data_IF_056030935907
#
_entry.id   IF_056030935907
#
_cell.length_a   1.000
_cell.length_b   1.000
_cell.length_c   1.000
_cell.angle_alpha   90.00
_cell.angle_beta   90.00
_cell.angle_gamma   90.00
#
_symmetry.space_group_name_H-M   'P 1'
#
loop_
_entity.id
_entity.type
_entity.pdbx_description
1 polymer ?
#
# COMPACT_ATOMS: atom_id res chain seq x y z
N UNK A 1 -0.16 19.93 -5.71
CA UNK A 1 -1.16 19.89 -4.61
C UNK A 1 -1.58 20.57 -3.56
N UNK A 2 -2.52 20.70 -2.96
CA UNK A 2 -2.75 21.49 -1.87
C UNK A 2 -3.00 23.06 -1.78
N UNK A 3 -2.77 23.82 -2.91
CA UNK A 3 -2.46 25.44 -2.25
C UNK A 3 -1.47 25.66 -1.66
N UNK A 4 -2.13 26.57 -0.57
CA UNK A 4 -1.26 27.33 0.31
C UNK A 4 -0.86 25.60 1.83
N UNK A 5 0.16 25.76 1.83
CA UNK A 5 0.70 24.93 2.98
C UNK A 5 -0.29 25.27 4.51
N UNK A 6 -0.85 23.86 5.32
CA UNK A 6 -1.77 24.31 5.96
C UNK A 6 -0.64 25.57 7.34
N UNK A 7 0.26 24.51 7.62
CA UNK A 7 1.61 25.19 8.47
C UNK A 7 2.78 26.24 8.30
N UNK A 8 3.43 26.48 8.79
CA UNK A 8 4.40 27.52 8.36
C UNK A 8 5.24 27.00 8.35
N UNK A 9 5.81 25.88 9.14
CA UNK A 9 6.54 25.15 10.13
C UNK A 9 5.91 23.65 10.04
N UNK A 10 6.93 22.44 9.89
CA UNK A 10 6.47 21.49 9.55
C UNK A 10 7.82 20.62 10.56
N UNK A 11 7.32 19.68 11.54
CA UNK A 11 9.17 19.51 11.96
C UNK A 11 8.54 17.76 12.10
N UNK A 12 10.01 17.14 11.55
CA UNK A 12 9.97 15.73 11.20
C UNK A 12 11.35 14.83 12.35
N UNK A 13 10.10 14.00 13.70
CA UNK A 13 11.19 13.24 14.09
C UNK A 13 11.38 11.62 13.82
N UNK A 14 12.28 11.85 13.20
CA UNK A 14 12.70 10.09 13.19
C UNK A 14 13.35 9.42 14.40
N UNK A 15 12.80 8.29 14.86
CA UNK A 15 12.87 7.30 15.75
C UNK A 15 13.24 6.11 15.47
N UNK A 16 14.86 5.47 15.27
CA UNK A 16 15.26 4.40 14.76
C UNK A 16 14.72 3.30 16.35
N UNK A 17 13.96 2.70 16.32
CA UNK A 17 13.06 2.39 17.47
C UNK A 17 12.22 0.65 16.99
N UNK A 18 11.97 1.19 15.99
CA UNK A 18 11.02 -0.21 15.63
C UNK A 18 11.86 -1.47 15.03
N UNK A 19 11.04 -2.55 15.55
CA UNK A 19 11.31 -4.15 14.83
C UNK A 19 11.65 -4.18 13.75
N UNK A 20 12.54 -3.94 12.67
CA UNK A 20 13.01 -4.99 11.66
C UNK A 20 11.90 -4.30 10.63
N UNK A 21 12.15 -3.78 9.38
CA UNK A 21 11.41 -3.88 8.35
C UNK A 21 10.67 -2.88 8.21
N UNK A 22 10.16 -2.15 9.00
CA UNK A 22 8.76 -1.48 8.62
C UNK A 22 9.00 0.00 9.10
N UNK A 23 8.43 0.79 8.55
CA UNK A 23 8.31 2.27 9.06
C UNK A 23 7.01 2.56 9.51
N UNK A 24 6.61 3.77 10.08
CA UNK A 24 5.64 3.70 11.03
C UNK A 24 5.37 5.19 10.93
N UNK A 25 4.28 6.32 10.53
CA UNK A 25 4.36 7.47 10.75
C UNK A 25 3.19 7.76 11.49
N UNK A 26 3.21 8.91 12.22
CA UNK A 26 1.95 9.13 13.13
C UNK A 26 2.03 10.81 12.98
N UNK A 27 1.16 11.29 12.41
CA UNK A 27 1.08 12.69 12.00
C UNK A 27 0.19 13.52 13.43
N UNK A 28 0.69 14.77 13.55
CA UNK A 28 0.55 15.75 14.26
C UNK A 28 0.21 17.14 13.97
N UNK A 29 -0.43 17.88 14.54
CA UNK A 29 -0.09 19.42 13.88
C UNK A 29 1.10 20.00 13.99
N UNK A 30 1.44 19.95 12.55
CA UNK A 30 2.67 21.05 12.74
C UNK A 30 4.02 19.97 12.64
N UNK A 31 3.27 18.72 12.73
CA UNK A 31 4.90 17.87 12.83
C UNK A 31 4.43 15.90 12.44
N UNK A 32 5.48 14.98 12.51
CA UNK A 32 5.20 13.94 12.16
C UNK A 32 6.44 13.04 13.19
N UNK A 33 5.89 11.75 13.53
CA UNK A 33 6.81 10.92 14.31
C UNK A 33 6.53 9.97 13.62
N UNK A 34 8.32 9.38 13.23
CA UNK A 34 8.57 8.29 12.04
C UNK A 34 9.39 7.01 12.75
N UNK A 35 8.87 6.31 13.21
CA UNK A 35 9.21 4.88 13.30
C UNK A 35 10.12 4.26 12.34
N UNK A 36 11.60 4.49 12.61
CA UNK A 36 12.05 3.39 11.51
C UNK A 36 13.04 2.23 12.04
N UNK A 37 13.28 1.06 11.07
CA UNK A 37 14.42 -0.11 11.76
C UNK A 37 15.63 0.29 12.48
N UNK A 38 15.71 -0.22 13.52
CA UNK A 38 16.89 0.11 14.18
C UNK A 38 18.19 -0.30 12.99
N UNK A 39 17.62 -1.31 12.53
CA UNK A 39 19.00 -2.44 12.17
C UNK A 39 19.39 -1.92 10.46
N UNK A 40 18.33 -0.78 9.91
CA UNK A 40 18.62 -0.33 8.37
C UNK A 40 19.13 0.75 8.63
N UNK A 41 20.58 1.04 7.96
CA UNK A 41 20.91 2.56 7.77
C UNK A 41 19.30 3.65 6.79
N UNK A 42 19.91 4.74 7.40
CA UNK A 42 18.58 5.62 7.11
C UNK A 42 18.63 5.46 5.45
N UNK A 43 19.90 6.04 4.91
CA UNK A 43 20.04 6.00 3.40
C UNK A 43 19.68 4.57 2.55
N UNK A 44 19.39 3.50 3.69
CA UNK A 44 18.62 2.30 3.27
C UNK A 44 17.05 2.41 3.04
N UNK A 45 16.66 2.97 4.06
CA UNK A 45 15.33 2.90 4.81
C UNK A 45 14.69 4.14 3.25
N UNK A 46 15.54 5.03 3.22
CA UNK A 46 15.34 6.30 2.48
C UNK A 46 14.51 5.84 0.54
N UNK A 47 15.19 5.27 0.16
CA UNK A 47 14.56 4.73 -0.98
C UNK A 47 13.45 4.48 -2.06
N UNK A 48 12.59 4.49 -0.76
CA UNK A 48 10.97 4.32 -1.10
C UNK A 48 9.92 3.97 0.05
N UNK A 49 10.26 3.55 0.93
CA UNK A 49 9.42 3.41 2.18
C UNK A 49 8.84 4.41 2.99
N UNK A 50 10.43 5.01 3.67
CA UNK A 50 10.40 6.16 4.31
C UNK A 50 9.91 7.37 3.51
N UNK A 51 10.41 8.14 2.12
CA UNK A 51 9.48 9.01 1.47
C UNK A 51 8.15 8.53 1.57
N UNK A 52 7.91 7.49 1.00
CA UNK A 52 6.62 7.34 1.34
C UNK A 52 5.47 7.52 2.82
N UNK A 53 6.24 7.08 3.58
CA UNK A 53 5.52 7.37 4.50
C UNK A 53 5.74 9.00 5.09
N UNK A 54 6.73 9.71 4.87
CA UNK A 54 6.79 11.25 5.46
C UNK A 54 5.95 11.94 4.59
N UNK A 55 5.38 11.65 3.43
CA UNK A 55 4.41 12.58 2.04
C UNK A 55 3.13 11.91 2.47
N UNK A 56 3.24 10.59 2.62
CA UNK A 56 1.53 10.26 3.08
C UNK A 56 1.21 10.70 4.35
N UNK A 57 2.00 11.01 5.41
CA UNK A 57 2.16 11.75 7.02
C UNK A 57 1.83 13.25 7.10
N UNK A 58 2.35 13.85 6.13
CA UNK A 58 2.73 14.96 5.59
C UNK A 58 1.14 15.62 4.98
N UNK A 59 0.56 14.58 3.87
CA UNK A 59 -1.05 15.10 3.37
C UNK A 59 -1.61 15.05 4.35
N UNK A 60 -1.42 14.12 5.37
CA UNK A 60 -2.54 14.51 6.44
C UNK A 60 -2.87 15.72 6.72
N UNK A 61 -1.92 16.75 6.73
CA UNK A 61 -1.82 18.14 7.95
C UNK A 61 -3.07 18.65 6.89
N UNK A 62 -2.87 18.42 5.52
CA UNK A 62 -4.65 19.59 5.10
C UNK A 62 -5.78 19.18 5.61
N UNK A 63 -6.31 17.98 6.09
CA UNK A 63 -7.02 17.68 7.05
C UNK A 63 -7.62 18.44 8.11
N UNK A 64 -6.38 18.99 8.97
CA UNK A 64 -6.14 19.10 10.37
C UNK A 64 -5.89 20.90 10.50
N UNK A 65 -6.31 21.24 9.99
CA UNK A 65 -5.93 22.91 9.98
C UNK A 65 -7.27 24.05 9.84
N UNK A 66 -8.51 23.32 9.23
CA UNK A 66 -9.51 23.92 9.77
C UNK A 66 -9.69 23.73 10.59
N UNK A 67 -10.67 24.25 11.96
CA UNK A 67 -11.13 23.81 13.04
C UNK A 67 -12.15 22.30 13.54
N UNK A 68 -12.29 22.10 12.13
CA UNK A 68 -12.57 20.29 12.36
C UNK A 68 -11.13 19.48 12.32
N UNK A 69 -10.80 19.88 14.20
CA UNK A 69 -10.09 18.20 14.49
C UNK A 69 -10.68 16.79 13.42
N UNK A 70 -10.07 16.68 12.21
CA UNK A 70 -10.55 15.05 12.60
C UNK A 70 -10.38 14.62 13.81
N UNK A 71 -11.48 14.54 13.98
CA UNK A 71 -12.41 13.88 15.24
C UNK A 71 -11.93 12.83 15.27
N UNK A 72 -10.72 11.87 15.59
CA UNK A 72 -10.25 10.60 15.80
C UNK A 72 -11.15 10.63 17.02
N UNK A 73 -12.46 10.50 16.90
CA UNK A 73 -13.81 9.67 17.91
C UNK A 73 -13.29 8.53 17.96
N UNK A 74 -12.60 7.87 18.87
CA UNK A 74 -12.43 6.71 19.87
C UNK A 74 -13.81 5.81 19.72
N UNK A 75 -14.75 6.97 19.29
CA UNK A 75 -16.53 6.11 19.06
C UNK A 75 -16.67 6.10 17.94
N UNK A 76 -17.21 5.07 16.60
CA UNK A 76 -17.66 4.95 16.02
C UNK A 76 -19.26 5.72 15.88
N UNK A 77 -19.03 7.13 14.96
CA UNK A 77 -20.72 7.54 14.83
C UNK A 77 -21.39 6.10 13.49
N UNK A 78 -21.86 6.07 14.18
CA UNK A 78 -22.77 4.97 12.91
C UNK A 78 -23.43 5.94 11.54
N UNK A 79 -22.27 6.10 10.79
CA UNK A 79 -22.08 6.77 9.67
C UNK A 79 -21.09 6.40 8.96
N UNK A 80 -20.28 5.40 9.26
CA UNK A 80 -19.19 4.89 8.36
C UNK A 80 -17.93 5.66 7.94
N UNK A 81 -17.39 5.67 9.27
CA UNK A 81 -15.53 6.56 8.73
C UNK A 81 -14.99 5.81 7.61
N UNK A 82 -15.09 7.00 6.68
CA UNK A 82 -14.22 6.34 5.28
C UNK A 82 -12.79 6.26 5.52
N UNK A 83 -12.26 5.45 6.33
CA UNK A 83 -10.89 5.07 6.31
C UNK A 83 -10.50 4.76 4.99
N UNK A 84 -10.89 4.36 4.17
CA UNK A 84 -10.36 3.62 2.96
C UNK A 84 -10.67 5.09 1.63
N UNK A 85 -11.00 5.94 2.15
CA UNK A 85 -10.72 6.99 1.75
C UNK A 85 -9.55 8.07 2.56
N UNK A 86 -9.77 8.60 3.56
CA UNK A 86 -8.42 9.05 4.62
C UNK A 86 -7.46 8.37 4.63
N UNK A 87 -7.35 6.57 4.71
CA UNK A 87 -5.99 6.88 4.38
C UNK A 87 -5.28 6.17 2.77
N UNK A 88 -6.46 5.26 2.14
CA UNK A 88 -6.35 4.71 0.89
C UNK A 88 -5.68 6.31 -0.17
N UNK A 89 -6.62 6.80 -0.31
CA UNK A 89 -7.00 8.14 -1.36
C UNK A 89 -5.76 9.32 -0.90
N UNK A 90 -5.32 9.54 0.29
CA UNK A 90 -3.95 9.79 0.81
C UNK A 90 -2.92 9.14 0.22
N UNK A 91 -2.80 7.86 0.78
CA UNK A 91 -2.02 7.22 -0.04
C UNK A 91 -1.32 7.60 -1.16
N UNK A 92 -2.68 7.15 -2.24
CA UNK A 92 -2.61 7.38 -3.65
C UNK A 92 -1.95 9.25 -3.58
N UNK A 93 -2.31 9.54 -3.20
CA UNK A 93 -2.11 11.27 -3.67
C UNK A 93 -0.50 11.39 -3.09
N UNK A 94 -0.16 10.77 -2.15
CA UNK A 94 1.21 10.80 -1.70
C UNK A 94 2.18 10.00 -2.30
N UNK A 95 1.97 8.74 -2.92
CA UNK A 95 2.83 8.69 -4.23
C UNK A 95 2.57 9.76 -5.44
N UNK A 96 1.47 10.03 -5.73
CA UNK A 96 1.56 10.81 -6.83
C UNK A 96 2.20 12.13 -6.54
N UNK A 97 2.63 12.72 -4.97
CA UNK A 97 3.29 14.14 -4.77
C UNK A 97 4.38 13.50 -5.02
N UNK A 98 4.56 12.72 -4.72
CA UNK A 98 6.58 11.72 -4.91
C UNK A 98 7.11 12.30 -6.32
N UNK A 99 5.72 11.73 -7.19
CA UNK A 99 6.13 11.47 -8.67
C UNK A 99 6.25 12.86 -9.30
N UNK A 100 5.52 13.75 -8.95
CA UNK A 100 5.59 15.50 -9.36
C UNK A 100 6.35 15.50 -8.89
N UNK A 101 6.90 15.75 -7.76
CA UNK A 101 8.12 15.91 -7.31
C UNK A 101 9.76 15.77 -7.81
N UNK A 102 9.81 14.77 -8.71
CA UNK A 102 10.34 13.86 -9.10
C UNK A 102 11.18 12.98 -7.60
N UNK A 103 10.89 12.96 -6.96
CA UNK A 103 11.48 12.08 -6.09
C UNK A 103 11.09 10.73 -6.27
N UNK A 104 10.21 10.55 -7.27
CA UNK A 104 10.39 8.57 -7.43
C UNK A 104 9.77 8.76 -9.42
N UNK A 105 10.34 8.02 -9.71
CA UNK A 105 10.28 7.99 -11.22
C UNK A 105 8.71 6.92 -11.71
N UNK A 106 8.03 7.37 -12.23
CA UNK A 106 7.06 7.08 -13.03
C UNK A 106 6.42 5.26 -12.79
N UNK A 107 8.02 4.64 -13.33
CA UNK A 107 8.21 3.24 -13.35
C UNK A 107 8.01 2.67 -11.72
N UNK A 108 8.67 3.42 -11.05
CA UNK A 108 7.71 3.02 -9.51
C UNK A 108 7.13 3.09 -8.94
N UNK A 109 6.24 4.49 -9.70
CA UNK A 109 4.69 4.62 -9.27
C UNK A 109 3.79 3.85 -9.77
N UNK A 110 4.50 3.46 -11.03
CA UNK A 110 3.52 2.17 -11.72
C UNK A 110 3.39 0.78 -10.58
N UNK A 111 4.64 0.32 -10.46
CA UNK A 111 4.94 -0.73 -9.92
C UNK A 111 3.81 -0.68 -8.12
N UNK A 112 3.83 0.65 -7.50
CA UNK A 112 3.77 0.45 -6.54
C UNK A 112 1.80 0.48 -6.47
N UNK A 113 1.47 0.80 -7.38
CA UNK A 113 -0.05 0.58 -8.05
C UNK A 113 -0.46 -0.88 -8.19
N UNK A 114 0.59 -1.38 -8.81
CA UNK A 114 0.57 -2.62 -9.25
C UNK A 114 0.35 -3.63 -7.77
N UNK A 115 1.78 -3.22 -7.20
CA UNK A 115 1.24 -3.72 -5.78
C UNK A 115 0.23 -3.52 -4.93
N UNK A 116 -0.40 -2.54 -4.59
CA UNK A 116 -1.83 -1.99 -3.97
C UNK A 116 -2.86 -3.07 -4.51
N UNK A 117 -2.68 -3.01 -5.89
CA UNK A 117 -3.79 -3.89 -6.85
C UNK A 117 -3.55 -5.53 -6.50
N UNK A 118 -2.16 -5.78 -6.20
CA UNK A 118 -1.98 -7.12 -5.78
C UNK A 118 -2.43 -7.67 -4.28
N UNK A 119 -1.97 -6.22 -3.80
CA UNK A 119 -2.34 -6.61 -1.61
C UNK A 119 -4.06 -6.74 -2.21
N UNK A 120 -5.16 -6.00 -2.71
CA UNK A 120 -6.38 -6.12 -2.91
C UNK A 120 -6.85 -7.15 -3.47
N UNK A 121 -6.33 -7.97 -4.59
CA UNK A 121 -6.62 -8.88 -5.60
C UNK A 121 -6.76 -10.50 -4.46
N UNK A 122 -5.83 -10.10 -3.38
CA UNK A 122 -5.51 -11.97 -2.66
C UNK A 122 -5.85 -11.51 -1.21
N UNK A 123 -6.50 -9.79 -0.88
CA UNK A 123 -7.27 -10.04 0.37
C UNK A 123 -8.35 -11.17 0.71
N UNK A 124 -8.09 -11.34 1.88
CA UNK A 124 -9.16 -12.43 2.23
C UNK A 124 -11.15 -11.89 1.54
N UNK A 125 -11.11 -10.63 2.27
CA UNK A 125 -12.09 -9.72 1.93
C UNK A 125 -12.90 -9.34 1.02
N UNK A 126 -11.63 -9.45 -0.27
CA UNK A 126 -12.00 -9.04 -1.70
C UNK A 126 -13.00 -9.64 -2.20
N UNK A 127 -13.70 -9.25 -3.16
CA UNK A 127 -14.98 -10.25 -3.53
C UNK A 127 -15.94 -10.66 -2.24
N UNK A 128 -15.95 -10.45 -0.90
CA UNK A 128 -16.63 -10.81 0.04
C UNK A 128 -17.30 -9.57 0.88
N UNK A 129 -16.49 -8.60 1.14
CA UNK A 129 -16.85 -7.04 1.67
C UNK A 129 -16.45 -6.23 0.52
N UNK A 130 -17.41 -5.13 0.85
CA UNK A 130 -17.11 -3.72 0.06
C UNK A 130 -16.04 -3.05 0.96
N UNK A 131 -15.64 -2.19 0.25
CA UNK A 131 -14.82 -1.41 0.53
C UNK A 131 -15.48 -0.72 2.07
N UNK A 132 -16.46 0.53 2.08
CA UNK A 132 -17.59 0.65 2.97
C UNK A 132 -17.86 0.07 4.38
N UNK A 133 -18.06 -1.54 3.96
CA UNK A 133 -17.97 -2.36 4.79
C UNK A 133 -17.07 -2.27 5.63
N UNK A 134 -15.58 -2.85 4.97
CA UNK A 134 -14.54 -3.00 6.28
C UNK A 134 -13.80 -1.98 6.88
N UNK A 135 -14.10 -0.24 5.92
CA UNK A 135 -13.86 0.84 6.77
C UNK A 135 -14.56 1.15 8.12
N UNK A 136 -15.91 0.60 8.30
CA UNK A 136 -16.48 0.94 9.22
C UNK A 136 -16.08 -0.04 10.36
N UNK A 137 -14.89 -1.43 10.25
CA UNK A 137 -14.56 -2.11 11.22
C UNK A 137 -12.47 -1.48 11.31
N UNK A 138 -12.32 -0.72 10.70
CA UNK A 138 -10.64 -0.26 10.50
C UNK A 138 -10.16 -1.04 12.11
N UNK A 139 -10.15 0.07 12.78
CA UNK A 139 -9.62 -0.04 14.32
C UNK A 139 -9.89 -1.25 14.71
N UNK A 140 -11.21 -2.30 14.64
CA UNK A 140 -11.33 -3.29 15.11
C UNK A 140 -10.57 -5.19 15.06
N UNK A 141 -10.40 -4.43 13.41
CA UNK A 141 -9.96 -5.74 12.60
C UNK A 141 -8.73 -5.08 11.58
N UNK A 142 -7.39 -5.71 12.20
CA UNK A 142 -6.48 -5.29 11.51
C UNK A 142 -6.39 -5.56 9.76
N UNK A 143 -7.03 -6.91 9.30
CA UNK A 143 -7.29 -6.96 7.92
C UNK A 143 -8.53 -6.48 6.96
N UNK A 144 -9.54 -5.52 8.00
CA UNK A 144 -10.65 -3.98 7.67
C UNK A 144 -9.59 -3.38 7.48
N UNK A 145 -8.44 -2.84 8.41
CA UNK A 145 -7.64 -2.02 8.12
C UNK A 145 -6.49 -2.32 6.73
N UNK A 146 -6.11 -3.13 6.44
CA UNK A 146 -5.31 -3.59 5.41
C UNK A 146 -5.65 -3.07 3.51
N UNK A 147 -7.12 -4.07 3.96
CA UNK A 147 -8.06 -3.74 2.90
C UNK A 147 -8.37 -2.16 2.67
N UNK A 148 -8.88 -1.47 3.41
CA UNK A 148 -8.97 -0.07 3.61
C UNK A 148 -7.66 0.74 2.80
N UNK A 149 -6.74 0.53 3.07
CA UNK A 149 -5.29 1.51 2.72
C UNK A 149 -5.25 0.79 1.11
N UNK A 150 -5.24 -0.64 0.94
CA UNK A 150 -4.90 -0.95 -0.29
C UNK A 150 -5.73 -0.58 -1.57
N UNK A 151 -7.18 -1.11 -1.01
CA UNK A 151 -8.57 -0.56 -1.61
C UNK A 151 -8.66 0.65 -2.25
N UNK A 152 -8.75 1.27 -1.10
CA UNK A 152 -9.17 2.96 -1.41
C UNK A 152 -7.70 3.81 -2.17
N UNK A 153 -6.68 3.16 -2.10
CA UNK A 153 -5.85 3.59 -3.23
C UNK A 153 -5.92 3.14 -4.80
N UNK A 154 -6.36 2.21 -5.20
CA UNK A 154 -6.66 1.35 -6.15
C UNK A 154 -8.13 2.34 -6.62
N UNK A 155 -8.91 2.25 -5.79
CA UNK A 155 -10.04 3.36 -6.60
C UNK A 155 -9.31 4.51 -6.43
N UNK A 156 -8.39 5.17 -5.60
CA UNK A 156 -8.20 7.19 -6.03
C UNK A 156 -7.61 6.76 -7.61
N UNK A 157 -6.80 5.47 -7.75
CA UNK A 157 -6.15 6.15 -9.00
C UNK A 157 -7.05 5.37 -9.84
N UNK A 158 -8.36 4.29 -10.10
CA UNK A 158 -9.02 4.12 -10.99
C UNK A 158 -10.04 5.71 -11.62
N UNK A 159 -10.32 6.35 -10.03
CA UNK A 159 -10.73 7.97 -10.64
C UNK A 159 -9.52 8.72 -10.91
N UNK A 160 -8.64 8.45 -10.72
CA UNK A 160 -7.39 9.52 -11.73
C UNK A 160 -7.22 9.21 -12.85
N UNK A 161 -7.58 7.60 -13.23
CA UNK A 161 -7.25 7.50 -14.69
C UNK A 161 -9.00 7.36 -15.92
N UNK A 162 -9.84 7.30 -14.77
CA UNK A 162 -11.10 7.88 -15.79
C UNK A 162 -11.14 9.31 -15.93
N UNK A 163 -10.42 10.43 -14.97
CA UNK A 163 -10.77 11.91 -15.26
C UNK A 163 -9.89 11.86 -16.69
N UNK A 164 -7.86 11.68 -16.53
CA UNK A 164 -7.36 11.55 -17.48
C UNK A 164 -7.60 10.96 -18.80
N UNK A 165 -8.08 9.82 -18.99
CA UNK A 165 -8.58 9.15 -20.03
C UNK A 165 -10.25 10.13 -21.08
N UNK A 166 -10.54 10.75 -20.21
CA UNK A 166 -11.81 11.85 -20.69
C UNK A 166 -11.36 13.36 -20.75
N UNK A 167 -9.69 13.21 -20.16
CA UNK A 167 -9.24 14.52 -20.82
C UNK A 167 -9.87 15.76 -19.92
N UNK A 168 -10.40 15.45 -18.48
CA UNK A 168 -11.02 16.16 -17.18
C UNK A 168 -9.36 16.42 -16.39
N UNK A 169 -8.66 16.14 -16.69
CA UNK A 169 -7.36 16.51 -16.08
C UNK A 169 -6.90 15.49 -14.81
N UNK A 170 -6.02 15.47 -13.75
CA UNK A 170 -6.02 14.69 -12.94
C UNK A 170 -6.84 14.77 -11.06
N UNK A 171 -7.14 13.56 -10.83
CA UNK A 171 -8.28 13.50 -9.34
C UNK A 171 -7.75 15.31 -8.40
N UNK A 172 -6.34 15.06 -8.39
CA UNK A 172 -6.07 16.74 -7.68
C UNK A 172 -6.73 17.91 -7.75
N UNK A 173 -6.79 17.77 -9.10
CA UNK A 173 -7.63 19.10 -9.52
C UNK A 173 -8.68 19.23 -9.42
N UNK A 174 -9.55 17.85 -9.52
CA UNK A 174 -11.23 17.39 -8.91
C UNK A 174 -11.23 17.48 -7.57
N UNK A 175 -10.39 17.51 -6.67
CA UNK A 175 -10.62 17.74 -5.58
C UNK A 175 -10.43 18.84 -4.96
N UNK A 176 -10.00 20.01 -5.63
CA UNK A 176 -9.88 21.25 -5.28
C UNK A 176 -11.37 21.91 -5.58
N UNK A 177 -12.24 21.18 -6.27
CA UNK A 177 -13.83 21.40 -6.56
C UNK A 177 -14.39 20.41 -5.55
N UNK A 178 -14.57 19.82 -5.05
CA UNK A 178 -15.07 19.07 -3.68
C UNK A 178 -15.30 19.83 -2.83
N UNK A 179 -16.60 20.81 -2.05
CA UNK A 179 -16.56 21.06 -0.50
C UNK A 179 -15.77 20.54 0.53
N UNK A 180 -15.40 21.21 1.27
CA UNK A 180 -14.51 22.47 1.36
C UNK A 180 -13.70 22.87 0.18
N UNK A 181 -13.46 22.29 -0.39
CA UNK A 181 -12.33 22.60 -1.37
C UNK A 181 -11.30 21.61 -1.28
N UNK A 182 -10.93 20.93 -0.21
CA UNK A 182 -10.26 20.01 0.44
C UNK A 182 -10.20 18.76 0.94
N UNK A 183 -8.95 17.76 1.53
CA UNK A 183 -9.15 16.78 2.01
C UNK A 183 -8.90 17.25 3.46
N UNK A 184 -10.24 16.20 4.60
CA UNK A 184 -10.70 15.17 4.22
C UNK A 184 -12.23 15.63 3.65
N UNK A 185 -12.51 14.54 2.78
CA UNK A 185 -13.75 15.29 1.93
C UNK A 185 -15.00 14.35 2.87
N UNK A 186 -16.00 14.96 2.96
CA UNK A 186 -17.09 13.81 3.35
C UNK A 186 -17.80 12.85 1.89
N UNK A 187 -18.02 11.94 2.20
CA UNK A 187 -18.74 10.69 0.66
C UNK A 187 -19.55 11.51 0.41
N UNK A 188 -20.79 11.69 0.81
CA UNK A 188 -21.81 12.26 0.69
C UNK A 188 -21.27 13.78 -0.31
N UNK A 189 -20.71 14.75 -0.14
CA UNK A 189 -19.77 15.85 -0.41
C UNK A 189 -19.08 15.10 -1.86
N UNK A 190 -18.30 14.54 -1.97
CA UNK A 190 -17.18 14.04 -3.02
C UNK A 190 -18.31 13.15 -4.00
N UNK A 191 -19.20 11.88 -3.71
CA UNK A 191 -20.02 11.68 -4.76
C UNK A 191 -20.95 12.69 -5.65
N UNK A 192 -21.64 13.58 -4.57
CA UNK A 192 -22.15 14.98 -5.25
C UNK A 192 -21.39 15.09 -6.16
N UNK A 193 -19.78 15.86 -5.76
CA UNK A 193 -19.33 16.66 -6.92
C UNK A 193 -18.85 15.31 -7.86
N UNK A 194 -18.56 14.35 -7.66
CA UNK A 194 -17.88 13.56 -8.70
C UNK A 194 -19.09 13.39 -9.88
N UNK A 195 -20.59 13.33 -9.21
CA UNK A 195 -21.97 13.11 -10.00
C UNK A 195 -22.02 14.23 -11.23
N UNK A 196 -22.00 15.60 -10.46
CA UNK A 196 -21.87 16.57 -11.23
C UNK A 196 -20.84 16.97 -12.22
N UNK A 197 -19.38 16.30 -12.04
CA UNK A 197 -18.53 16.88 -12.78
C UNK A 197 -18.38 15.86 -13.76
N UNK A 198 -18.79 14.39 -13.78
CA UNK A 198 -18.68 13.33 -14.97
C UNK A 198 -20.16 12.70 -15.34
N UNK A 199 -21.25 13.56 -14.87
CA UNK A 199 -22.88 13.16 -15.28
C UNK A 199 -23.10 11.85 -14.13
N UNK A 200 -22.48 11.19 -13.58
CA UNK A 200 -22.91 9.91 -13.09
C UNK A 200 -22.19 9.87 -11.60
N UNK A 201 -23.10 9.08 -10.69
CA UNK A 201 -22.39 8.71 -9.51
C UNK A 201 -20.87 7.15 -10.03
N UNK A 202 -21.67 6.50 -11.00
CA UNK A 202 -20.95 5.11 -11.10
C UNK A 202 -19.94 5.82 -12.28
N UNK A 203 -18.97 4.82 -12.57
CA UNK A 203 -18.44 3.21 -11.71
C UNK A 203 -18.13 3.29 -10.13
N UNK A 204 -18.38 4.51 -9.52
CA UNK A 204 -17.26 5.04 -8.34
C UNK A 204 -18.05 4.72 -7.17
N UNK A 205 -19.53 4.89 -6.66
CA UNK A 205 -20.32 4.65 -6.15
C UNK A 205 -20.03 2.78 -5.59
N UNK A 206 -20.39 2.22 -7.54
CA UNK A 206 -20.20 0.53 -7.31
C UNK A 206 -19.02 -0.07 -6.63
N UNK A 207 -17.59 0.69 -6.87
CA UNK A 207 -15.90 0.10 -6.58
C UNK A 207 -16.26 0.08 -5.06
N UNK A 208 -16.78 1.06 -3.87
CA UNK A 208 -16.94 1.50 -3.02
C UNK A 208 -18.23 0.83 -2.23
N UNK A 209 -19.60 0.60 -2.55
CA UNK A 209 -20.15 0.11 -1.95
C UNK A 209 -20.55 -1.02 -1.96
N UNK A 210 -20.02 -1.73 -2.90
CA UNK A 210 -20.00 -3.15 -3.62
C UNK A 210 -19.13 -4.29 -3.34
N UNK A 211 -18.91 -5.66 -3.51
CA UNK A 211 -17.61 -6.19 -2.87
C UNK A 211 -17.60 -6.68 -4.20
N UNK A 212 -18.42 -6.06 -5.66
CA UNK A 212 -17.25 -6.07 -7.26
C UNK A 212 -16.07 -6.04 -6.98
N UNK A 213 -15.35 -6.93 -7.99
CA UNK A 213 -14.06 -6.92 -8.40
C UNK A 213 -13.80 -5.50 -8.74
N UNK A 214 -12.46 -4.94 -8.06
CA UNK A 214 -12.07 -3.48 -8.82
C UNK A 214 -11.61 -3.76 -10.51
N UNK A 215 -12.08 -2.72 -11.30
CA UNK A 215 -11.35 -2.98 -12.70
C UNK A 215 -9.86 -2.58 -13.26
N UNK A 216 -9.40 -3.13 -12.34
CA UNK A 216 -7.83 -2.45 -12.03
C UNK A 216 -7.09 -2.89 -14.00
N UNK A 217 -7.14 -4.11 -13.84
CA UNK A 217 -6.59 -4.46 -15.06
C UNK A 217 -6.93 -4.03 -16.16
N UNK A 218 -8.83 -3.97 -16.53
CA UNK A 218 -9.01 -3.71 -17.32
C UNK A 218 -9.00 -2.48 -17.94
N UNK A 219 -9.45 -1.44 -16.86
CA UNK A 219 -9.32 -0.03 -17.16
C UNK A 219 -7.39 0.47 -17.81
N UNK A 220 -6.68 -0.19 -16.77
CA UNK A 220 -5.28 0.09 -17.03
C UNK A 220 -4.95 -0.97 -18.74
N UNK A 221 -5.29 -1.41 -19.30
CA UNK A 221 -5.51 -2.06 -20.51
C UNK A 221 -5.98 -1.05 -21.25
N UNK A 222 -7.59 -0.34 -21.28
CA UNK A 222 -8.02 0.41 -22.05
C UNK A 222 -7.83 2.01 -22.14
N UNK A 223 -6.89 2.32 -21.25
CA UNK A 223 -5.88 3.38 -21.31
C UNK A 223 -4.67 2.91 -21.92
N UNK A 224 -4.54 2.21 -22.74
CA UNK A 224 -3.13 1.74 -23.50
C UNK A 224 -1.80 1.25 -22.73
N UNK A 225 -2.21 0.97 -21.43
CA UNK A 225 -1.18 0.42 -20.23
C UNK A 225 -0.82 -1.17 -20.96
N UNK A 226 0.35 -1.50 -20.24
CA UNK A 226 0.53 -3.15 -20.19
C UNK A 226 0.47 -3.35 -18.56
N UNK A 227 0.08 -4.50 -18.32
CA UNK A 227 0.18 -5.56 -17.35
C UNK A 227 0.02 -6.52 -17.82
N UNK A 228 1.49 -7.06 -16.95
CA UNK A 228 2.08 -8.21 -16.91
C UNK A 228 1.89 -8.92 -15.37
N UNK A 229 1.19 -9.83 -15.41
CA UNK A 229 0.89 -10.48 -13.91
C UNK A 229 2.03 -11.46 -14.23
N UNK A 230 2.68 -11.61 -13.26
CA UNK A 230 3.90 -12.23 -12.48
C UNK A 230 3.29 -13.38 -11.36
N UNK A 231 3.73 -14.80 -11.46
CA UNK A 231 3.99 -15.37 -10.41
C UNK A 231 5.23 -15.01 -9.48
N UNK A 232 5.44 -14.48 -8.34
CA UNK A 232 6.59 -14.42 -7.72
C UNK A 232 6.40 -15.07 -6.87
N UNK A 233 7.43 -16.32 -6.58
CA UNK A 233 8.18 -17.25 -5.13
C UNK A 233 8.28 -16.17 -4.58
N UNK A 234 7.24 -15.88 -2.96
CA UNK A 234 7.60 -15.30 -1.71
C UNK A 234 7.89 -16.21 -0.65
N UNK A 235 9.01 -16.07 -0.08
CA UNK A 235 9.39 -16.86 1.30
C UNK A 235 9.65 -15.22 2.15
N UNK A 236 8.89 -15.39 2.51
CA UNK A 236 8.67 -13.61 3.38
C UNK A 236 9.57 -13.93 4.70
N UNK A 237 10.43 -14.97 5.35
CA UNK A 237 11.14 -14.91 6.07
C UNK A 237 13.19 -14.28 6.04
N UNK A 238 13.16 -13.94 6.74
CA UNK A 238 14.85 -13.13 7.25
C UNK A 238 15.78 -14.55 7.88
N UNK A 239 16.51 -14.51 7.43
CA UNK A 239 17.73 -15.65 7.79
C UNK A 239 18.79 -14.90 7.85
N UNK A 240 19.61 -15.68 9.28
CA UNK A 240 20.95 -15.34 9.48
C UNK A 240 21.72 -16.70 9.46
N UNK A 241 23.04 -17.01 8.84
CA UNK A 241 23.54 -17.95 8.98
C UNK A 241 25.02 -18.27 10.11
N UNK A 242 24.64 -19.17 10.44
CA UNK A 242 25.42 -19.89 11.40
C UNK A 242 26.56 -20.65 11.34
N UNK A 243 27.27 -21.46 12.11
CA UNK A 243 28.25 -22.22 12.00
C UNK A 243 27.25 -23.66 12.17
N UNK A 244 26.32 -23.55 13.01
CA UNK A 244 25.20 -24.63 13.39
C UNK A 244 24.05 -24.67 12.62
N UNK A 245 24.08 -24.06 11.27
CA UNK A 245 22.55 -24.04 10.62
C UNK A 245 22.26 -22.25 10.48
N UNK A 246 21.42 -22.48 9.61
CA UNK A 246 20.09 -21.03 8.93
C UNK A 246 19.52 -20.56 9.76
N UNK A 247 19.82 -19.77 10.67
CA UNK A 247 18.41 -19.40 11.76
C UNK A 247 17.45 -18.30 11.16
N UNK A 248 16.33 -18.65 11.52
CA UNK A 248 15.68 -17.69 11.73
C UNK A 248 15.58 -16.45 11.94
N UNK A 249 15.58 -15.40 11.52
CA UNK A 249 15.59 -13.82 12.23
C UNK A 249 14.55 -13.00 12.31
N UNK A 250 13.87 -13.12 11.04
CA UNK A 250 12.74 -12.56 11.30
C UNK A 250 11.78 -13.33 10.17
N UNK A 251 10.10 -13.27 10.26
CA UNK A 251 8.93 -13.77 9.75
C UNK A 251 7.97 -13.06 9.12
N UNK A 252 7.84 -13.07 8.32
CA UNK A 252 6.11 -12.49 7.78
C UNK A 252 5.01 -13.61 7.56
N UNK A 253 4.10 -12.63 7.44
CA UNK A 253 2.59 -13.54 7.80
C UNK A 253 2.33 -14.88 6.87
N UNK A 254 3.31 -15.30 5.51
CA UNK A 254 2.99 -16.07 5.06
C UNK A 254 3.70 -17.36 5.28
N UNK A 255 4.54 -17.63 5.94
CA UNK A 255 6.13 -18.38 6.67
C UNK A 255 5.18 -18.59 8.03
N UNK A 256 5.07 -17.39 8.64
CA UNK A 256 4.28 -17.55 9.81
C UNK A 256 2.99 -18.44 9.88
N UNK A 257 2.25 -18.16 9.16
CA UNK A 257 0.92 -19.18 9.22
C UNK A 257 1.39 -20.70 8.83
N UNK A 258 2.94 -20.35 8.82
CA UNK A 258 3.49 -22.80 8.94
C UNK A 258 4.07 -23.05 9.17
N UNK A 259 4.20 -21.88 10.44
CA UNK A 259 4.76 -22.63 12.10
C UNK A 259 6.06 -22.57 11.96
N UNK A 260 6.94 -21.98 11.39
CA UNK A 260 8.29 -21.07 11.75
C UNK A 260 8.23 -20.04 12.74
N UNK A 261 9.21 -20.15 13.77
CA UNK A 261 9.13 -18.91 14.34
C UNK A 261 10.41 -18.48 14.43
N UNK A 262 10.43 -17.13 15.09
CA UNK A 262 11.85 -16.70 15.35
C UNK A 262 12.84 -17.48 16.41
N UNK A 263 14.33 -18.07 15.81
CA UNK A 263 14.83 -18.38 16.61
C UNK A 263 14.96 -20.33 15.96
N UNK A 264 14.65 -20.29 15.31
CA UNK A 264 14.37 -21.67 14.76
C UNK A 264 15.75 -22.01 13.93
N UNK A 265 16.16 -22.77 14.00
CA UNK A 265 17.34 -23.75 13.07
C UNK A 265 17.36 -24.79 11.82
N UNK A 266 17.15 -24.09 10.76
CA UNK A 266 16.94 -25.05 9.45
C UNK A 266 18.13 -25.92 9.66
N UNK A 267 17.63 -27.44 9.51
CA UNK A 267 18.86 -28.27 9.32
C UNK A 267 18.88 -28.99 8.19
N UNK A 268 17.61 -29.14 7.39
CA UNK A 268 17.40 -30.36 6.31
C UNK A 268 16.11 -29.65 5.60
N UNK A 269 16.42 -29.62 4.53
CA UNK A 269 14.79 -29.63 3.41
C UNK A 269 15.01 -30.84 2.68
N UNK A 270 13.47 -31.70 2.31
CA UNK A 270 13.70 -32.98 1.94
C UNK A 270 14.98 -33.99 2.03
N UNK A 271 15.49 -34.17 3.70
CA UNK A 271 16.42 -34.59 3.47
C UNK A 271 18.18 -34.32 3.18
N UNK A 272 18.09 -33.23 2.68
CA UNK A 272 18.92 -32.49 2.19
C UNK A 272 19.65 -31.20 3.29
N UNK A 273 20.57 -31.51 4.11
CA UNK A 273 21.22 -30.23 4.37
C UNK A 273 21.26 -29.15 4.24
N UNK A 274 20.52 -28.25 4.70
CA UNK A 274 20.83 -26.71 4.43
C UNK A 274 21.55 -26.06 5.30
N UNK A 275 22.38 -24.83 4.50
CA UNK A 275 23.75 -24.07 4.90
C UNK A 275 23.53 -22.48 4.44
N UNK A 276 23.09 -22.35 3.88
CA UNK A 276 22.20 -20.90 3.32
C UNK A 276 20.94 -20.90 2.48
N UNK A 277 20.29 -19.57 2.64
CA UNK A 277 18.89 -19.23 2.53
C UNK A 277 18.83 -19.17 0.92
N UNK A 278 19.93 -19.03 0.22
CA UNK A 278 19.69 -19.29 -1.24
C UNK A 278 19.65 -21.17 -1.87
N UNK A 279 20.40 -22.52 -1.45
CA UNK A 279 20.11 -23.59 -1.07
C UNK A 279 18.73 -24.05 -0.06
N UNK A 280 17.94 -23.18 0.61
CA UNK A 280 16.94 -23.15 1.10
C UNK A 280 15.82 -23.28 0.50
N UNK A 281 15.41 -21.45 0.05
CA UNK A 281 14.77 -21.72 -1.36
C UNK A 281 15.10 -22.42 -2.89
N UNK A 282 16.02 -22.91 -2.99
CA UNK A 282 16.17 -23.75 -4.07
C UNK A 282 15.41 -25.27 -3.61
N UNK A 283 15.66 -25.53 -2.68
CA UNK A 283 15.61 -27.05 -2.30
C UNK A 283 13.58 -27.50 -2.00
N UNK A 284 13.16 -25.59 -1.82
CA UNK A 284 11.55 -25.78 -1.39
C UNK A 284 11.00 -26.38 -2.89
N UNK A 285 9.72 -26.63 -2.79
CA UNK A 285 9.45 -27.39 -4.24
C UNK A 285 8.61 -26.43 -4.65
N UNK A 286 8.79 -25.50 -6.08
CA UNK A 286 8.85 -25.05 -6.88
C UNK A 286 7.33 -25.13 -7.56
N UNK A 287 6.25 -25.93 -6.92
CA UNK A 287 5.11 -25.88 -7.47
C UNK A 287 4.01 -25.70 -6.64
N UNK A 288 4.62 -25.51 -5.18
CA UNK A 288 3.80 -25.62 -3.90
C UNK A 288 3.40 -26.50 -3.40
N UNK A 289 4.13 -27.26 -3.87
CA UNK A 289 3.98 -28.63 -2.34
C UNK A 289 4.67 -28.87 -1.41
N UNK A 290 3.93 -29.23 -0.43
CA UNK A 290 5.11 -29.14 0.67
C UNK A 290 6.18 -29.87 0.93
N UNK A 291 7.14 -29.09 1.38
CA UNK A 291 8.36 -29.68 1.38
C UNK A 291 8.90 -29.93 2.59
N UNK A 292 9.03 -31.52 3.07
CA UNK A 292 9.70 -31.66 4.58
C UNK A 292 11.16 -31.01 5.11
N UNK A 293 10.73 -30.18 5.96
CA UNK A 293 11.85 -29.17 6.30
C UNK A 293 12.04 -29.62 8.15
N UNK A 294 13.26 -29.83 8.01
CA UNK A 294 13.43 -30.47 9.48
C UNK A 294 14.45 -28.92 9.94
N UNK A 295 13.64 -28.56 11.31
CA UNK A 295 14.20 -27.39 12.03
C UNK A 295 14.59 -27.98 13.68
N UNK A 296 15.09 -27.22 14.33
CA UNK A 296 15.62 -27.32 15.50
C UNK A 296 15.34 -26.10 16.17
N UNK A 297 14.08 -26.51 17.03
CA UNK A 297 13.95 -25.44 18.29
C UNK A 297 14.38 -25.57 19.39
N UNK A 298 15.23 -24.51 20.02
CA UNK A 298 16.11 -24.72 21.28
C UNK A 298 16.66 -26.50 21.27
N UNK A 299 16.71 -27.27 21.85
CA UNK A 299 17.13 -28.68 22.05
C UNK A 299 16.03 -29.66 21.29
N UNK A 300 15.14 -29.61 20.51
CA UNK A 300 13.76 -30.14 19.65
C UNK A 300 14.10 -30.11 18.45
N UNK A 301 14.16 -31.46 17.79
CA UNK A 301 14.56 -31.33 16.40
C UNK A 301 12.51 -31.53 15.99
N UNK A 302 12.14 -30.91 15.20
CA UNK A 302 10.60 -30.53 14.62
C UNK A 302 10.80 -31.31 12.73
N UNK A 303 9.73 -32.07 12.36
CA UNK A 303 9.75 -31.61 10.97
C UNK A 303 8.05 -30.71 10.81
N UNK A 304 8.11 -29.98 9.91
CA UNK A 304 7.45 -29.35 9.57
C UNK A 304 7.35 -29.24 7.96
N UNK A 305 5.82 -30.00 7.38
CA UNK A 305 5.91 -29.13 5.79
C UNK A 305 5.77 -27.94 5.63
N UNK A 306 6.45 -26.88 5.31
CA UNK A 306 6.96 -25.66 4.05
C UNK A 306 6.46 -26.21 2.88
N UNK A 307 5.11 -25.10 2.33
CA UNK A 307 4.57 -24.56 1.09
C UNK A 307 5.43 -23.41 0.79
N UNK A 308 6.15 -23.62 -0.79
CA UNK A 308 6.74 -22.37 -1.12
C UNK A 308 5.20 -21.75 -1.64
N UNK A 309 5.36 -20.40 -1.04
CA UNK A 309 4.05 -19.55 -1.41
C UNK A 309 4.57 -18.51 -2.59
N UNK A 310 4.16 -18.72 -3.63
CA UNK A 310 3.77 -17.51 -4.29
C UNK A 310 2.71 -16.63 -4.18
N UNK A 311 2.62 -15.46 -5.12
CA UNK A 311 2.24 -14.54 -5.36
C UNK A 311 2.10 -13.63 -6.78
N UNK A 312 0.86 -13.38 -7.11
CA UNK A 312 0.58 -12.59 -8.22
C UNK A 312 1.06 -11.34 -8.20
N UNK A 313 1.83 -11.01 -8.82
CA UNK A 313 2.22 -9.32 -8.83
C UNK A 313 1.93 -9.38 -10.40
N UNK A 314 1.64 -7.91 -10.32
CA UNK A 314 1.11 -6.81 -11.18
C UNK A 314 2.38 -5.72 -11.60
N UNK A 315 2.96 -6.15 -12.89
CA UNK A 315 3.63 -5.31 -13.14
C UNK A 315 3.07 -4.09 -14.30
N UNK A 316 3.06 -2.93 -13.80
CA UNK A 316 2.17 -2.04 -15.03
C UNK A 316 3.10 -1.01 -15.36
N UNK A 317 2.99 -0.51 -16.49
CA UNK A 317 3.61 0.30 -17.51
C UNK A 317 2.94 0.46 -18.54
N UNK A 318 3.80 1.84 -18.89
CA UNK A 318 3.29 2.67 -19.99
C UNK A 318 3.81 2.62 -21.37
N UNK A 319 2.92 2.63 -22.21
CA UNK A 319 3.44 2.55 -23.83
C UNK A 319 3.72 3.98 -24.15
N UNK A 320 3.95 3.65 -25.66
CA UNK A 320 4.14 5.21 -25.91
C UNK A 320 2.81 6.14 -26.21
N UNK A 321 1.72 5.60 -26.46
CA UNK A 321 0.57 6.68 -26.43
C UNK A 321 -0.17 6.26 -25.56
N UNK A 322 0.25 5.61 -24.08
CA UNK A 322 -0.30 5.46 -22.93
C UNK A 322 -1.23 6.64 -22.74
N UNK A 323 -2.44 6.52 -21.68
CA UNK A 323 -2.73 7.92 -21.22
C UNK A 323 -1.79 7.59 -19.52
N UNK A 324 -1.35 6.57 -19.23
CA UNK A 324 -0.57 6.54 -18.08
C UNK A 324 0.72 7.28 -18.00
N UNK A 325 0.93 7.82 -19.62
CA UNK A 325 1.96 8.75 -19.40
C UNK A 325 1.57 10.55 -19.11
N UNK A 326 0.63 10.69 -18.72
CA UNK A 326 -0.09 11.65 -18.50
C UNK A 326 0.30 11.91 -17.26
N UNK A 327 0.70 11.30 -16.35
CA UNK A 327 1.28 11.71 -15.04
C UNK A 327 2.81 11.64 -15.12
N UNK A 328 3.52 11.37 -16.30
CA UNK A 328 4.72 11.65 -16.18
C UNK A 328 5.18 13.40 -16.67
N UNK A 329 3.99 14.00 -17.23
CA UNK A 329 4.07 15.26 -18.23
C UNK A 329 3.77 16.69 -17.41
N UNK A 330 4.04 16.35 -16.22
CA UNK A 330 3.97 17.68 -15.14
C UNK A 330 3.03 18.15 -15.18
N UNK A 331 2.48 18.94 -13.82
CA UNK A 331 1.55 19.99 -13.92
C UNK A 331 1.94 21.29 -14.08
N UNK A 332 1.76 21.79 -15.29
CA UNK A 332 1.98 23.23 -15.43
C UNK A 332 0.80 24.21 -14.84
N UNK A 333 1.39 24.83 -13.60
CA UNK A 333 0.15 25.43 -12.85
C UNK A 333 0.44 26.66 -13.74
N UNK A 334 -1.44 26.48 -14.45
CA UNK A 334 -1.33 27.98 -14.88
C UNK A 334 -1.95 28.98 -14.20
N UNK A 335 -0.62 29.65 -13.39
CA UNK A 335 -0.81 31.31 -12.78
C UNK A 335 0.60 30.90 -11.81
N UNK A 336 1.44 31.01 -12.42
CA UNK A 336 3.32 31.93 -11.98
C UNK A 336 3.31 32.98 -12.61
N UNK A 337 2.79 33.99 -12.58
CA UNK A 337 3.00 35.56 -12.97
C UNK A 337 2.53 36.43 -11.95
#
# INVERSE_FOLDING_TARGET
MGGRAPVSRYAVLLRPDYPSGMTQGTPREGSIQVHTPREVPLERVHQGALLSTLAHEYLHTWGREAGAELRVSSEPELGGEMRWFIEGFVHYLAQLALLESGAQELSVFLSTLGQAYASVSRHPLYGQESLAQASARFFDDPAAREFSYSGGMVVAFLCDLELRARGQGPLARFLDQVPPGRLPVEWGSWLAAWTRHTGSPEPVASWVQTASPLPFLDRVRRAGGEVRERERWVFDAGFDVRLEGLTVASIGPLVGAQGLVRGDVVVSVNGRAISSAEAFLRELDPTGKPSTVQLRRGSELLERPLHRASRKEYEVSASGGSVLRHWSLGYSHPGGG
#
